data_IF_282845777203
#
_entry.id   IF_282845777203
#
_cell.length_a   1.000
_cell.length_b   1.000
_cell.length_c   1.000
_cell.angle_alpha   90.00
_cell.angle_beta   90.00
_cell.angle_gamma   90.00
#
_symmetry.space_group_name_H-M   'P 1'
#
loop_
_entity.id
_entity.type
_entity.pdbx_description
1 polymer ?
#
# COMPACT_ATOMS: atom_id res chain seq x y z
N UNK A 1 13.71 -1.87 -20.83
CA UNK A 1 13.47 -2.05 -19.91
C UNK A 1 12.27 -1.99 -19.34
N UNK A 2 11.74 -2.77 -18.39
CA UNK A 2 10.07 -3.78 -18.43
C UNK A 2 9.38 -2.79 -18.23
N UNK A 3 8.09 -3.05 -18.13
CA UNK A 3 7.41 -2.21 -17.42
C UNK A 3 7.32 -2.91 -16.06
N UNK A 4 6.70 -1.61 -15.01
CA UNK A 4 7.08 -1.37 -13.67
C UNK A 4 5.44 -1.28 -13.23
N UNK A 5 4.70 -2.17 -12.24
CA UNK A 5 3.51 -1.71 -12.24
C UNK A 5 3.25 -1.08 -10.17
N UNK A 6 2.44 -0.35 -10.09
CA UNK A 6 2.53 0.20 -8.93
C UNK A 6 0.29 -0.08 -8.37
N UNK A 7 0.47 -0.45 -7.36
CA UNK A 7 -0.85 -0.87 -6.80
C UNK A 7 -0.83 -0.76 -4.92
N UNK A 8 -2.16 -0.40 -4.62
CA UNK A 8 -1.56 0.10 -2.79
C UNK A 8 -3.68 -0.05 -2.83
N UNK A 9 -3.95 -0.03 -1.35
CA UNK A 9 -5.28 -0.25 -1.38
C UNK A 9 -5.97 -1.13 -1.48
N UNK A 10 -6.09 -2.45 -1.48
CA UNK A 10 -6.78 -3.69 -1.92
C UNK A 10 -7.76 -3.95 -0.93
N UNK A 11 -7.22 -3.55 0.16
CA UNK A 11 -7.53 -4.39 1.77
C UNK A 11 -8.93 -5.61 1.09
N UNK A 12 -7.94 -6.88 0.55
CA UNK A 12 -8.10 -8.13 0.60
C UNK A 12 -8.84 -8.58 1.74
N UNK A 13 -10.13 -9.22 1.94
CA UNK A 13 -10.36 -10.10 2.68
C UNK A 13 -11.64 -10.95 2.37
N UNK A 14 -12.06 -12.14 3.52
CA UNK A 14 -13.01 -13.48 3.19
C UNK A 14 -14.72 -12.40 2.75
N UNK A 15 -14.74 -11.07 3.16
CA UNK A 15 -15.98 -10.17 2.60
C UNK A 15 -16.33 -9.32 1.61
N UNK A 16 -14.47 -9.76 1.21
CA UNK A 16 -14.82 -8.54 -0.61
C UNK A 16 -14.05 -9.67 -1.19
N UNK A 17 -14.83 -11.04 -1.77
CA UNK A 17 -14.42 -12.05 -2.77
C UNK A 17 -14.56 -11.62 -3.81
N UNK A 18 -14.88 -10.63 -4.67
CA UNK A 18 -14.99 -10.12 -5.51
C UNK A 18 -13.34 -9.64 -5.89
N UNK A 19 -13.05 -8.80 -5.22
CA UNK A 19 -11.97 -7.96 -5.32
C UNK A 19 -10.99 -8.73 -4.75
N UNK A 20 -11.09 -10.19 -4.13
CA UNK A 20 -10.15 -10.52 -3.85
C UNK A 20 -10.15 -11.44 -5.87
N UNK A 21 -10.88 -12.05 -6.34
CA UNK A 21 -10.93 -13.04 -7.43
C UNK A 21 -10.24 -11.50 -8.48
N UNK A 22 -10.81 -10.17 -8.53
CA UNK A 22 -9.95 -9.45 -9.54
C UNK A 22 -8.48 -9.20 -9.15
N UNK A 23 -8.01 -9.35 -7.60
CA UNK A 23 -6.51 -9.45 -7.80
C UNK A 23 -6.18 -10.80 -8.51
N UNK A 24 -6.30 -11.63 -8.01
CA UNK A 24 -5.82 -12.76 -8.55
C UNK A 24 -5.95 -12.93 -10.05
N UNK A 25 -6.96 -12.68 -10.81
CA UNK A 25 -7.16 -12.32 -12.16
C UNK A 25 -6.10 -11.80 -12.77
N UNK A 26 -5.68 -10.74 -12.06
CA UNK A 26 -4.43 -9.15 -12.13
C UNK A 26 -2.97 -9.90 -12.21
N UNK A 27 -2.82 -10.52 -10.64
CA UNK A 27 -1.35 -11.51 -11.38
C UNK A 27 -1.42 -12.73 -11.90
N UNK A 28 -2.53 -13.22 -11.99
CA UNK A 28 -2.57 -14.29 -13.67
C UNK A 28 -2.61 -13.65 -14.77
N UNK A 29 -2.80 -12.81 -15.04
CA UNK A 29 -3.11 -12.00 -16.88
C UNK A 29 -2.48 -10.88 -17.46
N UNK A 30 -2.34 -10.25 -16.10
CA UNK A 30 -1.87 -8.61 -16.26
C UNK A 30 -0.38 -8.36 -15.99
N UNK A 31 -0.28 -8.57 -14.42
CA UNK A 31 0.95 -8.59 -13.73
C UNK A 31 2.33 -9.44 -14.05
N UNK A 32 1.97 -10.49 -15.32
CA UNK A 32 3.21 -11.26 -15.34
C UNK A 32 3.98 -10.76 -16.65
N UNK A 33 5.57 -10.62 -16.98
CA UNK A 33 5.96 -9.98 -17.50
C UNK A 33 6.07 -8.17 -17.09
N UNK A 34 6.32 -8.21 -16.12
CA UNK A 34 6.31 -7.05 -15.56
C UNK A 34 7.68 -7.03 -14.76
N UNK A 35 8.48 -5.91 -15.33
CA UNK A 35 9.70 -6.25 -13.69
C UNK A 35 9.16 -6.42 -12.85
N UNK A 36 8.94 -5.20 -12.23
CA UNK A 36 8.53 -5.42 -10.82
C UNK A 36 6.80 -5.08 -10.59
N UNK A 37 6.60 -5.27 -9.61
CA UNK A 37 5.40 -4.70 -9.09
C UNK A 37 5.48 -4.57 -7.87
N UNK A 38 5.12 -3.25 -7.51
CA UNK A 38 5.20 -2.65 -6.03
C UNK A 38 3.94 -2.36 -5.36
N UNK A 39 3.72 -2.92 -4.24
CA UNK A 39 2.44 -2.89 -3.41
C UNK A 39 2.81 -1.74 -2.53
N UNK A 40 1.83 -0.82 -2.63
CA UNK A 40 2.11 0.11 -1.35
C UNK A 40 1.25 0.45 -0.59
N UNK A 41 1.21 -0.73 0.30
CA UNK A 41 0.38 -0.73 1.37
C UNK A 41 -1.00 -0.80 1.21
N UNK A 42 -1.38 -1.54 2.36
CA UNK A 42 -3.53 -1.71 2.70
C UNK A 42 -3.23 -2.96 1.42
N UNK A 43 -1.99 -4.14 1.31
CA UNK A 43 -2.73 -5.45 0.61
C UNK A 43 -3.58 -5.86 1.62
N UNK A 44 -4.08 -6.31 2.59
CA UNK A 44 -4.92 -6.64 3.58
C UNK A 44 -5.95 -5.73 4.02
N UNK A 45 -7.17 -6.51 4.27
CA UNK A 45 -8.04 -5.16 5.29
C UNK A 45 -7.84 -5.26 6.97
N UNK A 46 -6.93 -6.65 7.37
CA UNK A 46 -6.36 -6.40 8.38
C UNK A 46 -5.06 -7.53 8.34
N UNK A 47 -3.92 -7.50 8.93
CA UNK A 47 -2.93 -8.51 9.74
C UNK A 47 -2.35 -8.42 10.52
N UNK A 48 -2.79 -9.43 11.39
CA UNK A 48 -2.73 -9.78 12.29
C UNK A 48 -0.74 -10.70 13.01
N UNK A 49 -0.45 -11.12 12.19
CA UNK A 49 0.77 -11.87 12.06
C UNK A 49 0.17 -12.63 11.10
N UNK A 50 2.06 -13.41 10.47
CA UNK A 50 2.16 -14.06 9.46
C UNK A 50 1.95 -15.54 9.91
N UNK A 51 1.19 -15.72 10.94
CA UNK A 51 1.16 -17.30 11.53
C UNK A 51 -0.45 -17.82 11.79
N UNK A 52 -1.10 -16.82 10.98
CA UNK A 52 -2.91 -16.90 10.56
C UNK A 52 -2.81 -17.33 9.21
N UNK A 53 -3.56 -18.47 8.77
CA UNK A 53 -3.66 -18.99 7.69
C UNK A 53 -5.19 -18.99 7.21
N UNK A 54 -5.99 -17.93 7.37
CA UNK A 54 -7.39 -17.63 6.70
C UNK A 54 -7.59 -17.17 5.72
N UNK A 55 -8.24 -17.50 4.79
CA UNK A 55 -8.89 -17.12 3.56
C UNK A 55 -9.04 -15.51 3.85
N UNK A 56 -8.47 -14.82 2.81
CA UNK A 56 -7.69 -14.96 1.92
C UNK A 56 -6.23 -15.50 1.33
N UNK A 57 -5.60 -15.03 2.70
CA UNK A 57 -4.35 -14.99 2.81
C UNK A 57 -3.81 -16.76 2.07
N UNK A 58 -3.73 -17.57 2.47
CA UNK A 58 -3.44 -19.00 1.60
C UNK A 58 -3.37 -18.57 -0.65
N UNK A 59 -4.34 -18.34 -0.60
CA UNK A 59 -4.54 -18.30 -2.09
C UNK A 59 -3.55 -17.36 -2.48
N UNK A 60 -3.76 -16.03 -2.23
CA UNK A 60 -2.55 -14.64 -2.43
C UNK A 60 -1.31 -15.00 -2.41
N UNK A 61 -0.71 -15.60 -1.45
CA UNK A 61 0.66 -16.36 -0.79
C UNK A 61 1.08 -17.19 -2.16
N UNK A 62 0.12 -18.41 -2.46
CA UNK A 62 0.42 -18.87 -3.80
C UNK A 62 0.02 -18.12 -5.22
N UNK A 63 -0.62 -16.77 -5.55
CA UNK A 63 -0.98 -16.90 -6.36
C UNK A 63 0.44 -15.56 -6.61
N UNK A 64 1.30 -14.84 -5.69
CA UNK A 64 2.35 -13.68 -5.62
C UNK A 64 3.06 -15.10 -5.81
N UNK A 65 3.29 -16.03 -5.27
CA UNK A 65 4.69 -16.66 -5.28
C UNK A 65 4.94 -17.29 -6.55
N UNK A 66 3.63 -17.47 -7.58
CA UNK A 66 3.74 -17.93 -8.80
C UNK A 66 4.18 -16.85 -9.66
N UNK A 67 3.33 -15.39 -9.64
CA UNK A 67 4.14 -14.52 -10.44
C UNK A 67 5.62 -13.94 -9.83
N UNK A 68 6.10 -14.08 -9.11
CA UNK A 68 7.52 -14.26 -8.59
C UNK A 68 8.22 -15.09 -8.99
N UNK A 69 7.81 -16.51 -9.43
CA UNK A 69 8.40 -17.76 -10.37
C UNK A 69 8.60 -17.62 -11.69
N UNK A 70 7.62 -16.70 -11.92
CA UNK A 70 7.41 -16.22 -13.39
C UNK A 70 8.38 -14.80 -13.81
N UNK A 71 9.28 -14.76 -12.94
CA UNK A 71 10.12 -13.65 -13.32
C UNK A 71 10.06 -12.06 -12.89
N UNK A 72 8.50 -11.52 -11.98
CA UNK A 72 8.64 -10.20 -11.87
C UNK A 72 8.88 -10.33 -10.25
N UNK A 73 9.46 -9.29 -9.92
CA UNK A 73 10.00 -8.58 -8.49
C UNK A 73 8.46 -7.99 -7.97
N UNK A 74 8.40 -8.58 -7.05
CA UNK A 74 7.52 -8.55 -5.80
C UNK A 74 8.12 -7.60 -4.86
N UNK A 75 7.65 -5.81 -4.45
CA UNK A 75 8.44 -5.19 -3.62
C UNK A 75 7.33 -4.72 -2.41
N UNK A 76 6.72 -5.00 -1.49
CA UNK A 76 5.78 -5.09 -0.76
C UNK A 76 5.91 -3.87 0.53
N UNK A 77 5.14 -2.60 0.43
CA UNK A 77 5.44 -1.33 1.37
C UNK A 77 4.23 -1.92 2.48
N UNK A 78 4.20 -1.70 3.91
CA UNK A 78 3.60 -1.86 4.69
C UNK A 78 2.54 -0.59 5.08
N UNK A 79 1.50 -0.67 5.05
CA UNK A 79 -0.02 -0.11 5.07
C UNK A 79 0.19 0.05 6.23
N UNK A 80 -1.40 0.44 6.96
CA UNK A 80 -1.87 1.28 8.23
C UNK A 80 -2.79 -0.07 8.22
N UNK A 81 -3.14 -0.91 7.80
CA UNK A 81 -4.13 -1.97 8.03
C UNK A 81 -3.11 -3.53 7.91
N UNK A 82 -2.06 -3.16 7.67
CA UNK A 82 -1.31 -4.47 7.54
C UNK A 82 0.41 -4.05 7.49
N UNK A 83 0.48 -3.43 8.39
CA UNK A 83 2.28 -3.25 9.16
C UNK A 83 2.71 -4.31 9.99
N UNK A 84 2.16 -5.41 9.62
CA UNK A 84 2.41 -6.64 11.13
C UNK A 84 2.99 -7.55 10.02
N UNK A 85 2.72 -7.58 8.40
CA UNK A 85 3.37 -8.53 6.97
C UNK A 85 4.87 -8.72 7.44
N UNK A 86 5.05 -9.62 7.68
CA UNK A 86 6.54 -9.91 8.00
C UNK A 86 7.47 -10.80 7.09
N UNK A 87 8.77 -11.87 7.92
CA UNK A 87 9.51 -12.42 6.58
C UNK A 87 8.94 -13.62 6.38
N UNK A 88 7.91 -14.22 7.29
CA UNK A 88 7.51 -15.76 7.04
C UNK A 88 6.56 -15.26 5.77
N UNK A 89 5.32 -14.09 5.13
CA UNK A 89 4.82 -14.13 4.17
C UNK A 89 5.95 -13.98 3.39
N UNK A 90 6.86 -12.87 3.11
CA UNK A 90 8.18 -13.04 1.94
C UNK A 90 8.61 -14.25 1.78
N UNK A 91 8.83 -14.80 2.76
CA UNK A 91 9.42 -16.34 2.44
C UNK A 91 8.67 -17.10 1.78
N UNK A 92 7.28 -17.06 1.92
CA UNK A 92 6.00 -17.69 1.48
C UNK A 92 5.98 -17.11 0.02
N UNK A 93 6.05 -15.87 -0.49
CA UNK A 93 5.76 -15.08 -1.53
C UNK A 93 6.43 -14.93 -2.64
N UNK A 94 7.98 -14.75 -2.51
CA UNK A 94 8.90 -14.01 -3.09
C UNK A 94 9.01 -12.36 -2.93
N UNK A 95 7.91 -12.02 -2.25
CA UNK A 95 7.72 -10.61 -2.26
C UNK A 95 9.09 -9.83 -1.35
N UNK A 96 9.72 -8.66 -1.29
CA UNK A 96 10.62 -8.27 -0.73
C UNK A 96 9.61 -7.44 0.03
N UNK A 97 10.28 -6.84 1.20
CA UNK A 97 9.65 -5.79 2.46
C UNK A 97 10.47 -4.62 2.16
N UNK A 98 9.97 -3.51 1.94
CA UNK A 98 10.61 -2.16 1.18
C UNK A 98 10.02 -0.65 2.04
N UNK A 99 11.04 -0.18 2.75
CA UNK A 99 10.69 0.77 3.74
C UNK A 99 9.72 1.95 3.28
N UNK A 100 8.66 2.31 3.90
CA UNK A 100 8.15 3.35 4.49
C UNK A 100 8.64 4.65 4.91
N UNK A 101 8.86 5.65 3.99
CA UNK A 101 9.32 5.95 2.73
C UNK A 101 10.67 5.34 2.33
N UNK A 102 10.75 4.93 0.79
CA UNK A 102 11.36 4.48 -0.45
C UNK A 102 11.99 5.76 -1.70
N UNK A 103 12.72 6.10 -1.90
CA UNK A 103 13.26 6.75 -2.84
C UNK A 103 13.76 5.90 -4.30
N UNK A 104 13.49 5.90 -5.61
CA UNK A 104 13.78 4.97 -6.44
C UNK A 104 14.05 5.90 -7.53
N UNK A 105 15.16 5.10 -8.40
CA UNK A 105 15.09 5.52 -9.73
C UNK A 105 13.92 5.17 -10.77
N UNK A 106 12.91 5.57 -11.31
CA UNK A 106 12.06 5.07 -12.08
C UNK A 106 12.24 6.12 -13.65
N UNK A 107 13.00 5.22 -14.43
CA UNK A 107 13.64 5.56 -15.89
C UNK A 107 14.36 7.06 -15.47
N UNK A 108 14.71 7.22 -14.61
CA UNK A 108 15.70 8.47 -14.85
C UNK A 108 15.06 9.30 -14.10
N UNK A 109 14.00 9.12 -13.55
CA UNK A 109 13.23 9.91 -13.02
C UNK A 109 13.56 9.68 -10.98
N UNK A 110 13.76 10.38 -10.36
CA UNK A 110 14.31 10.30 -8.84
C UNK A 110 12.61 10.49 -8.55
N UNK A 111 12.32 9.26 -7.64
CA UNK A 111 10.57 8.94 -7.21
C UNK A 111 10.88 8.68 -6.35
N UNK A 112 9.73 8.90 -5.26
CA UNK A 112 9.26 8.79 -3.66
C UNK A 112 8.13 8.06 -3.99
N UNK A 113 8.20 6.57 -3.38
CA UNK A 113 7.30 5.94 -3.01
C UNK A 113 6.76 5.82 -1.40
N UNK A 114 5.55 5.80 -1.05
CA UNK A 114 5.08 6.18 0.21
C UNK A 114 3.70 5.29 -0.06
N UNK A 115 3.22 4.40 1.68
CA UNK A 115 1.99 4.64 1.70
C UNK A 115 0.90 5.72 1.24
N UNK A 116 1.14 6.54 2.54
CA UNK A 116 1.07 8.36 2.17
C UNK A 116 0.14 8.30 3.38
N UNK A 117 -0.12 7.43 4.46
CA UNK A 117 -0.69 7.56 5.92
C UNK A 117 0.11 8.91 6.64
N UNK A 118 1.58 8.96 6.10
CA UNK A 118 2.47 9.79 6.87
C UNK A 118 2.48 11.34 6.36
N UNK A 119 1.47 11.59 5.48
CA UNK A 119 1.49 12.92 4.98
C UNK A 119 0.03 13.49 5.27
N UNK A 120 -0.61 12.36 6.19
CA UNK A 120 -1.77 12.74 6.56
C UNK A 120 -1.51 13.40 8.48
N UNK A 121 -0.63 14.36 8.46
CA UNK A 121 0.13 15.34 9.72
C UNK A 121 -0.87 15.94 10.45
N UNK A 122 -1.86 16.67 9.92
CA UNK A 122 -3.17 17.15 10.63
C UNK A 122 -4.33 16.26 11.19
N UNK A 123 -3.83 14.58 11.42
CA UNK A 123 -4.65 14.24 11.98
C UNK A 123 -4.01 13.54 13.24
N UNK A 124 -3.29 14.09 14.24
CA UNK A 124 -2.64 14.07 15.12
C UNK A 124 -2.99 12.88 16.29
N UNK A 125 -4.23 12.68 16.16
CA UNK A 125 -4.44 10.92 16.95
C UNK A 125 -3.73 9.86 15.55
N UNK A 126 -4.33 9.90 14.70
CA UNK A 126 -3.87 9.03 13.80
C UNK A 126 -2.35 8.69 13.77
N UNK A 127 -1.64 10.01 13.85
CA UNK A 127 -0.05 9.83 13.82
C UNK A 127 0.64 9.36 15.27
N UNK A 128 -0.06 9.95 16.09
CA UNK A 128 0.41 9.31 17.78
C UNK A 128 0.01 7.58 17.38
N UNK A 129 -1.31 6.98 17.14
CA UNK A 129 -1.32 6.17 17.35
C UNK A 129 -0.46 5.05 16.34
N UNK A 130 -0.04 5.49 14.98
CA UNK A 130 0.60 4.74 14.27
C UNK A 130 2.19 4.58 14.73
N UNK A 131 2.75 5.78 15.32
CA UNK A 131 3.97 6.09 16.35
C UNK A 131 3.86 4.25 17.23
N UNK A 132 2.67 4.64 18.21
CA UNK A 132 2.52 3.79 18.84
C UNK A 132 2.50 1.87 18.21
N UNK A 133 1.92 1.57 17.39
CA UNK A 133 1.68 0.62 16.32
C UNK A 133 3.14 0.26 15.42
N UNK A 134 3.55 0.79 15.02
CA UNK A 134 5.02 0.63 14.34
C UNK A 134 6.34 0.85 15.53
N UNK A 135 5.96 0.59 16.59
CA UNK A 135 7.34 0.45 17.83
C UNK A 135 7.51 -0.95 18.00
N UNK A 136 8.50 -1.30 17.77
CA UNK A 136 9.56 -2.62 17.18
C UNK A 136 8.54 -3.76 18.79
N UNK A 137 9.14 -3.12 20.09
CA UNK A 137 8.29 -3.41 21.19
C UNK A 137 7.00 -3.73 21.21
N UNK A 138 6.35 -2.87 20.66
CA UNK A 138 4.55 -3.13 20.96
C UNK A 138 4.56 -4.05 19.21
N UNK A 139 4.99 -4.10 18.87
CA UNK A 139 4.76 -5.06 17.32
C UNK A 139 5.62 -6.55 18.01
N UNK A 140 6.98 -6.65 19.01
CA UNK A 140 6.94 -7.80 19.38
C UNK A 140 6.03 -8.31 20.63
N UNK A 141 5.48 -7.31 21.64
CA UNK A 141 4.50 -7.78 22.66
C UNK A 141 3.16 -7.91 22.10
N UNK A 142 2.37 -7.64 21.10
CA UNK A 142 1.40 -7.93 20.10
C UNK A 142 1.20 -9.10 19.86
N UNK A 143 2.56 -9.39 19.11
CA UNK A 143 2.63 -11.00 18.27
C UNK A 143 3.08 -12.07 19.02
N UNK A 144 3.69 -11.51 20.51
CA UNK A 144 3.47 -12.71 21.32
C UNK A 144 2.41 -12.93 22.30
N UNK A 145 0.97 -12.25 21.81
CA UNK A 145 -0.36 -12.91 22.45
C UNK A 145 -1.10 -13.76 21.10
N UNK A 146 -1.60 -14.62 22.03
CA UNK A 146 -2.85 -16.00 21.16
C UNK A 146 -3.32 -14.93 20.09
N UNK A 147 -3.49 -15.98 19.31
CA UNK A 147 -4.11 -15.58 18.03
C UNK A 147 -6.12 -14.96 18.18
N UNK A 148 -6.42 -15.53 19.26
CA UNK A 148 -7.37 -14.51 19.28
C UNK A 148 -7.40 -12.93 20.27
N UNK A 149 -6.64 -13.58 20.87
CA UNK A 149 -6.40 -11.99 21.44
C UNK A 149 -6.00 -10.87 20.79
N UNK A 150 -5.55 -11.39 19.90
CA UNK A 150 -4.69 -10.42 19.02
C UNK A 150 -5.95 -10.20 17.87
N UNK A 151 -6.76 -11.29 17.58
CA UNK A 151 -8.37 -10.69 16.59
C UNK A 151 -9.52 -9.45 17.87
N UNK A 152 -9.09 -10.11 18.77
CA UNK A 152 -9.65 -9.10 19.54
C UNK A 152 -9.40 -7.70 19.80
N UNK A 153 -8.08 -7.28 20.19
CA UNK A 153 -7.61 -6.05 19.81
C UNK A 153 -7.14 -5.66 18.60
N UNK A 154 -7.82 -5.92 17.52
CA UNK A 154 -7.66 -5.90 16.24
C UNK A 154 -8.90 -5.27 15.52
N UNK A 155 -9.69 -5.83 16.17
CA UNK A 155 -11.75 -5.57 16.18
C UNK A 155 -11.74 -4.26 17.14
N UNK A 156 -11.40 -4.29 18.52
CA UNK A 156 -11.24 -3.16 19.13
C UNK A 156 -10.79 -1.73 18.45
N UNK A 157 -9.39 -1.73 17.83
CA UNK A 157 -8.58 -0.42 17.29
C UNK A 157 -9.90 -0.45 15.59
N UNK A 158 -10.41 -1.38 14.92
CA UNK A 158 -11.09 -0.85 13.63
C UNK A 158 -12.52 -0.57 14.54
N UNK A 159 -12.91 -1.04 15.55
CA UNK A 159 -14.21 -0.11 15.89
C UNK A 159 -14.23 1.25 16.76
N UNK A 160 -12.65 1.19 17.71
CA UNK A 160 -12.26 2.93 17.65
C UNK A 160 -11.78 3.54 16.36
N UNK A 161 -11.19 3.40 15.76
CA UNK A 161 -10.63 3.89 14.43
C UNK A 161 -12.29 4.25 13.61
N UNK A 162 -13.00 3.24 13.21
CA UNK A 162 -14.56 3.45 12.44
C UNK A 162 -15.17 4.27 13.52
N UNK A 163 -15.61 4.65 14.36
CA UNK A 163 -15.97 6.19 15.31
C UNK A 163 -15.25 6.96 15.28
N UNK A 164 -14.33 7.06 15.16
CA UNK A 164 -13.26 8.66 15.01
C UNK A 164 -13.42 9.15 13.67
N UNK A 165 -13.24 8.22 12.72
CA UNK A 165 -13.20 8.74 11.33
C UNK A 165 -14.71 9.45 11.09
N UNK A 166 -15.57 8.80 11.19
CA UNK A 166 -16.76 9.40 11.41
C UNK A 166 -17.40 10.54 11.69
N UNK A 167 -16.65 10.61 12.85
CA UNK A 167 -16.85 12.40 13.64
C UNK A 167 -15.70 13.26 12.84
N UNK A 168 -14.55 13.10 11.65
CA UNK A 168 -13.61 13.73 11.29
C UNK A 168 -14.35 14.20 9.80
N UNK A 169 -13.44 16.02 10.26
CA UNK A 169 -13.79 16.63 8.92
C UNK A 169 -12.79 15.51 7.51
N UNK A 170 -13.26 15.75 6.25
CA UNK A 170 -12.61 14.97 5.29
C UNK A 170 -11.51 15.60 5.15
N UNK A 171 -11.20 17.31 5.30
CA UNK A 171 -9.62 17.59 4.87
C UNK A 171 -8.94 17.11 6.12
N UNK A 172 -9.40 16.70 7.59
CA UNK A 172 -7.95 16.61 8.56
C UNK A 172 -7.80 15.36 8.07
N UNK A 173 -8.12 14.61 7.01
CA UNK A 173 -8.05 13.41 6.63
C UNK A 173 -7.30 13.08 5.51
N UNK A 174 -7.41 14.26 4.69
CA UNK A 174 -6.13 14.41 3.48
C UNK A 174 -4.97 14.29 4.31
N UNK A 175 -4.16 14.14 2.88
CA UNK A 175 -2.71 14.63 2.64
C UNK A 175 -2.34 16.04 2.64
N UNK A 176 -1.37 16.69 4.11
CA UNK A 176 -1.23 17.81 4.13
C UNK A 176 -0.16 18.28 3.14
N UNK A 177 -0.87 19.22 2.08
CA UNK A 177 0.30 19.77 1.02
C UNK A 177 1.48 20.04 1.48
N UNK A 178 1.73 20.99 2.22
CA UNK A 178 3.25 21.51 3.15
C UNK A 178 4.36 20.23 3.64
N UNK A 179 3.48 19.12 4.27
CA UNK A 179 4.29 17.84 4.79
C UNK A 179 4.84 17.05 3.08
N UNK A 180 4.00 17.29 1.88
CA UNK A 180 4.08 16.43 0.67
C UNK A 180 5.45 17.51 0.36
N UNK A 181 5.66 18.68 -0.07
CA UNK A 181 6.27 19.71 -0.62
C UNK A 181 8.00 19.19 0.34
N UNK A 182 7.48 18.97 1.46
CA UNK A 182 8.74 19.14 2.75
C UNK A 182 9.46 17.33 2.20
N UNK A 183 8.36 16.66 2.14
CA UNK A 183 9.52 15.07 1.46
C UNK A 183 10.42 14.71 0.61
N UNK A 184 9.50 15.67 -0.44
CA UNK A 184 9.89 15.62 -2.01
C UNK A 184 11.24 16.40 -2.08
N UNK A 185 11.11 17.63 -1.29
CA UNK A 185 12.40 18.92 -1.12
C UNK A 185 13.41 17.57 -0.72
N UNK A 186 13.15 17.78 0.87
CA UNK A 186 14.30 17.20 1.17
C UNK A 186 15.22 15.86 0.87
N UNK A 187 14.60 15.04 -0.08
CA UNK A 187 14.85 13.83 -0.60
C UNK A 187 15.17 14.39 -2.06
N UNK A 188 14.90 15.40 -2.62
CA UNK A 188 15.30 15.87 -3.92
C UNK A 188 14.89 15.33 -4.80
N UNK A 189 13.08 14.50 -5.10
CA UNK A 189 12.28 13.60 -5.94
C UNK A 189 11.34 14.86 -6.79
N UNK A 190 11.38 14.44 -8.02
CA UNK A 190 10.50 15.17 -9.22
C UNK A 190 8.82 14.20 -8.84
N UNK A 191 9.14 12.96 -8.57
CA UNK A 191 7.75 12.64 -8.37
C UNK A 191 7.81 11.84 -7.07
N UNK A 192 6.34 11.90 -6.46
CA UNK A 192 5.65 10.97 -5.47
C UNK A 192 4.62 10.16 -5.89
N UNK A 193 4.44 9.04 -5.67
CA UNK A 193 3.48 7.69 -5.90
C UNK A 193 3.46 7.23 -4.33
N UNK A 194 1.51 7.37 -3.99
CA UNK A 194 1.19 6.94 -2.42
C UNK A 194 -0.29 6.16 -2.82
N UNK A 195 -0.99 6.40 -1.72
CA UNK A 195 -2.00 5.53 -1.92
C UNK A 195 -2.83 6.02 -0.54
N UNK A 196 -3.44 4.93 0.28
CA UNK A 196 -3.98 5.80 1.78
C UNK A 196 -5.31 6.78 1.38
N UNK A 197 -5.18 7.83 0.67
CA UNK A 197 -6.26 8.62 0.52
C UNK A 197 -7.48 8.20 -0.05
N UNK A 198 -7.41 6.97 -1.04
CA UNK A 198 -8.21 6.99 -2.14
C UNK A 198 -8.74 8.04 -3.02
N UNK A 199 -8.03 8.84 -3.47
CA UNK A 199 -8.40 10.06 -4.09
C UNK A 199 -7.61 10.00 -5.41
N UNK A 200 -8.03 9.11 -6.16
CA UNK A 200 -6.52 8.81 -6.82
C UNK A 200 -6.27 9.74 -8.40
N UNK A 201 -5.28 10.06 -8.69
CA UNK A 201 -5.35 10.87 -9.36
C UNK A 201 -3.62 11.89 -9.86
N UNK A 202 -3.35 12.53 -10.97
CA UNK A 202 -2.40 12.99 -10.76
C UNK A 202 -2.32 14.87 -10.42
N UNK A 203 -1.02 15.21 -10.02
CA UNK A 203 -1.35 16.30 -8.68
C UNK A 203 0.47 16.93 -9.13
N UNK A 204 -0.05 18.07 -10.26
CA UNK A 204 1.73 18.54 -10.59
C UNK A 204 1.57 20.15 -10.01
N UNK A 205 2.27 20.40 -9.42
CA UNK A 205 3.07 21.66 -8.79
C UNK A 205 4.47 22.39 -8.71
N UNK A 206 4.62 23.46 -8.28
CA UNK A 206 6.12 23.69 -8.38
C UNK A 206 6.58 23.97 -6.79
N UNK A 207 8.17 23.24 -6.57
CA UNK A 207 8.57 22.99 -6.00
C UNK A 207 10.35 23.60 -6.40
N UNK A 208 10.17 24.99 -5.22
CA UNK A 208 11.23 26.01 -5.35
C UNK A 208 11.67 25.83 -7.01
N UNK A 209 10.84 26.14 -7.74
CA UNK A 209 10.77 26.14 -9.63
C UNK A 209 10.41 25.49 -10.21
N UNK A 210 10.84 24.28 -9.69
CA UNK A 210 10.93 22.94 -10.10
C UNK A 210 10.07 22.23 -10.05
N UNK A 211 8.62 22.11 -11.71
CA UNK A 211 7.67 21.04 -11.56
C UNK A 211 7.71 19.93 -11.15
N UNK A 212 7.09 19.35 -10.58
CA UNK A 212 7.03 18.11 -9.65
C UNK A 212 5.57 17.57 -10.12
N UNK A 213 5.38 15.91 -9.66
CA UNK A 213 4.00 15.42 -9.73
C UNK A 213 3.55 14.29 -8.37
N UNK A 214 2.74 14.55 -8.18
CA UNK A 214 2.51 13.63 -6.85
C UNK A 214 1.20 12.69 -7.83
N UNK A 215 1.07 11.56 -7.41
CA UNK A 215 0.65 10.44 -8.13
C UNK A 215 -0.08 9.65 -6.90
N UNK A 216 -1.74 9.61 -6.79
CA UNK A 216 -2.63 8.81 -5.55
C UNK A 216 -2.87 7.71 -6.61
N UNK A 217 -2.81 6.22 -5.76
CA UNK A 217 -3.21 5.50 -6.25
C UNK A 217 -4.76 4.91 -5.94
N UNK A 218 -5.24 4.30 -6.91
CA UNK A 218 -6.87 4.19 -6.24
C UNK A 218 -7.31 2.78 -5.57
N UNK A 219 -7.75 2.82 -4.38
CA UNK A 219 -8.69 1.79 -3.86
C UNK A 219 -8.95 0.61 -4.73
N UNK A 220 -8.94 -0.55 -4.59
CA UNK A 220 -9.82 -1.53 -5.97
C UNK A 220 -11.19 -2.13 -5.14
N UNK A 221 -11.86 -1.46 -6.05
CA UNK A 221 -13.42 -2.33 -5.36
C UNK A 221 -13.91 -3.29 -6.30
N UNK A 222 -14.90 -4.41 -6.28
CA UNK A 222 -15.65 -5.29 -6.21
C UNK A 222 -15.80 -5.48 -8.27
N UNK A 223 -16.42 -4.24 -8.98
CA UNK A 223 -16.72 -3.94 -9.93
C UNK A 223 -15.39 -3.54 -10.90
N UNK A 224 -14.31 -2.23 -10.21
CA UNK A 224 -13.15 -2.13 -10.98
C UNK A 224 -11.88 -2.19 -9.82
N UNK A 225 -10.80 -1.88 -10.57
CA UNK A 225 -9.34 -1.61 -10.02
C UNK A 225 -8.98 -0.98 -11.24
N UNK A 226 -7.81 -0.13 -10.11
CA UNK A 226 -6.82 0.71 -10.87
C UNK A 226 -5.58 0.25 -10.55
N UNK A 227 -4.53 0.77 -11.29
CA UNK A 227 -3.32 0.58 -11.20
C UNK A 227 -2.17 1.57 -11.89
N UNK A 228 -0.94 1.94 -11.75
CA UNK A 228 -0.50 2.92 -12.35
C UNK A 228 0.75 1.80 -13.11
N UNK A 229 0.97 2.19 -14.15
CA UNK A 229 1.90 1.65 -14.98
C UNK A 229 3.26 2.56 -15.46
N UNK A 230 4.31 2.35 -15.11
CA UNK A 230 5.51 3.48 -15.19
C UNK A 230 6.50 2.11 -16.89
N UNK A 231 6.71 3.13 -17.44
CA UNK A 231 7.26 2.50 -18.65
C UNK A 231 8.73 3.33 -19.22
N UNK A 232 9.68 3.37 -19.91
CA UNK A 232 10.33 4.30 -20.66
C UNK A 232 9.46 5.37 -21.45
N UNK A 233 8.15 5.46 -22.02
CA UNK A 233 7.12 6.48 -22.52
C UNK A 233 6.87 7.05 -21.69
N UNK A 234 6.52 6.82 -20.00
CA UNK A 234 6.17 7.50 -19.09
C UNK A 234 5.05 6.41 -18.11
N UNK A 235 4.42 7.38 -17.57
CA UNK A 235 2.92 7.15 -16.49
C UNK A 235 2.35 6.82 -17.08
N UNK A 236 1.11 5.76 -17.04
CA UNK A 236 -0.56 6.02 -17.43
C UNK A 236 -0.86 4.89 -16.52
N UNK A 237 -2.42 5.01 -16.37
CA UNK A 237 -3.23 4.54 -15.13
C UNK A 237 -3.98 3.45 -16.05
N UNK A 238 -4.45 2.25 -15.67
CA UNK A 238 -4.81 0.97 -16.69
C UNK A 238 -6.13 0.61 -15.55
N UNK A 239 -6.71 0.14 -15.89
CA UNK A 239 -8.15 -0.15 -15.45
C UNK A 239 -8.59 -1.43 -15.48
N UNK A 240 -8.75 -2.67 -14.87
CA UNK A 240 -9.14 -3.68 -15.31
C UNK A 240 -10.79 -3.33 -14.45
N UNK A 241 -11.66 -4.61 -14.76
CA UNK A 241 -13.10 -4.92 -14.61
C UNK A 241 -13.26 -6.55 -14.48
N UNK A 242 -14.16 -6.82 -13.70
CA UNK A 242 -14.57 -8.45 -13.72
C UNK A 242 -14.97 -8.17 -15.42
N UNK A 243 -14.16 -9.71 -15.34
CA UNK A 243 -14.44 -10.49 -17.20
C UNK A 243 -16.19 -11.11 -17.10
#
# INVERSE_FOLDING_TARGET
MGEVLFISDLHLSGERPETVQLFLDFLEHRAPGAEKLYILGDLFDAWIGDDLEIEPAPQIKAALKRLYDSGTRILLMHGNRDFLLGEQFCAQTGAELINDPIQIDLFGTPTLLMHGDLLCTDDLPYQAFRKQVRDPAFITQFLSRTIPERIAIAQEYRAKSGEATSLKASEIMDINQTTVAQYMEDRSVKRLIHGHTHRPGRHDFMLSGVAVSRFVLGEWHPDHAEFLVASPEGLRVETIKPG
#
